data_IF_387773895237
#
_entry.id   IF_387773895237
#
_cell.length_a   1.000
_cell.length_b   1.000
_cell.length_c   1.000
_cell.angle_alpha   90.00
_cell.angle_beta   90.00
_cell.angle_gamma   90.00
#
_symmetry.space_group_name_H-M   'P 1'
#
loop_
_entity.id
_entity.type
_entity.pdbx_description
1 polymer ?
#
# COMPACT_ATOMS: atom_id res chain seq x y z
N UNK A 1 -16.51 3.72 8.57
CA UNK A 1 -17.78 2.97 8.44
C UNK A 1 -18.28 3.97 9.28
N UNK A 2 -20.03 4.33 8.32
CA UNK A 2 -21.03 5.15 8.51
C UNK A 2 -21.90 4.46 9.76
N UNK A 3 -22.50 5.61 10.81
CA UNK A 3 -23.61 4.91 11.91
C UNK A 3 -24.16 3.62 11.15
N UNK A 4 -24.13 2.76 11.75
CA UNK A 4 -25.51 1.90 11.47
C UNK A 4 -25.01 0.59 10.62
N UNK A 5 -23.68 0.90 9.94
CA UNK A 5 -23.68 -0.46 9.33
C UNK A 5 -22.84 -1.47 9.52
N UNK A 6 -23.68 -2.56 9.74
CA UNK A 6 -23.12 -4.16 10.00
C UNK A 6 -22.21 -4.64 9.34
N UNK A 7 -20.80 -4.51 9.72
CA UNK A 7 -20.15 -5.94 9.23
C UNK A 7 -20.08 -7.11 9.17
N UNK A 8 -20.49 -7.66 8.19
CA UNK A 8 -20.47 -9.09 8.73
C UNK A 8 -18.84 -9.95 8.40
N UNK A 9 -18.31 -10.56 9.88
CA UNK A 9 -17.03 -11.50 9.80
C UNK A 9 -17.10 -12.05 8.90
N UNK A 10 -15.46 -12.00 8.03
CA UNK A 10 -15.01 -12.76 7.25
C UNK A 10 -14.84 -13.79 8.45
N UNK A 11 -13.74 -13.90 8.91
CA UNK A 11 -12.91 -14.47 10.22
C UNK A 11 -13.88 -14.79 11.21
N UNK A 12 -14.65 -15.59 11.18
CA UNK A 12 -15.51 -15.84 12.29
C UNK A 12 -14.83 -16.39 13.82
N UNK A 13 -15.54 -16.45 14.65
CA UNK A 13 -15.43 -16.91 16.11
C UNK A 13 -14.87 -15.94 17.31
N UNK A 14 -14.90 -15.92 18.27
CA UNK A 14 -14.61 -15.20 19.68
C UNK A 14 -15.51 -13.65 19.69
N UNK A 15 -14.59 -12.74 20.43
CA UNK A 15 -15.58 -11.21 20.17
C UNK A 15 -14.03 -10.08 19.86
N UNK A 16 -12.73 -10.74 19.39
CA UNK A 16 -12.21 -9.76 19.24
C UNK A 16 -12.30 -8.82 18.02
N UNK A 17 -11.60 -7.70 18.05
CA UNK A 17 -11.82 -6.38 17.01
C UNK A 17 -13.39 -5.73 16.76
N UNK A 18 -14.49 -5.93 18.02
CA UNK A 18 -15.57 -6.09 18.43
C UNK A 18 -16.10 -6.84 17.20
N UNK A 19 -15.89 -8.07 17.63
CA UNK A 19 -16.75 -9.31 16.85
C UNK A 19 -16.84 -8.72 15.13
N UNK A 20 -15.89 -8.19 14.70
CA UNK A 20 -15.74 -7.69 13.00
C UNK A 20 -14.42 -9.04 12.68
N UNK A 21 -13.23 -9.18 13.41
CA UNK A 21 -12.41 -10.35 13.28
C UNK A 21 -12.20 -10.88 14.43
N UNK A 22 -12.21 -12.28 14.15
CA UNK A 22 -12.53 -13.47 15.35
C UNK A 22 -10.58 -13.84 14.93
N UNK A 23 -10.10 -14.08 16.29
CA UNK A 23 -9.21 -14.59 16.44
C UNK A 23 -7.88 -13.55 17.53
N UNK A 24 -7.08 -14.28 17.89
CA UNK A 24 -6.22 -13.56 19.46
C UNK A 24 -5.65 -12.14 18.23
N UNK A 25 -5.56 -11.48 18.63
CA UNK A 25 -4.53 -9.84 18.49
C UNK A 25 -3.20 -9.79 18.85
N UNK A 26 -2.77 -9.59 17.62
CA UNK A 26 -1.58 -10.03 17.45
C UNK A 26 -0.84 -8.42 17.87
N UNK A 27 -1.03 -8.26 19.35
CA UNK A 27 -0.20 -7.06 19.77
C UNK A 27 1.24 -6.64 19.56
N UNK A 28 1.96 -7.69 18.81
CA UNK A 28 3.46 -7.31 18.77
C UNK A 28 3.36 -6.61 17.29
N UNK A 29 2.11 -7.46 16.64
CA UNK A 29 2.33 -6.53 15.29
C UNK A 29 1.60 -5.00 15.04
N UNK A 30 0.54 -5.32 16.29
CA UNK A 30 -0.13 -4.01 15.99
C UNK A 30 0.54 -2.73 16.66
N UNK A 31 1.63 -2.81 18.05
CA UNK A 31 2.50 -2.64 18.58
C UNK A 31 3.94 -1.86 17.24
N UNK A 32 4.03 -2.80 16.48
CA UNK A 32 5.28 -2.36 15.58
C UNK A 32 4.26 -1.78 13.96
N UNK A 33 3.15 -1.84 14.10
CA UNK A 33 2.63 -1.04 13.11
C UNK A 33 2.65 0.63 13.58
N UNK A 34 1.86 0.72 14.50
CA UNK A 34 1.83 1.83 15.29
C UNK A 34 3.37 2.44 15.29
N UNK A 35 4.40 2.54 14.99
CA UNK A 35 5.33 2.50 15.61
C UNK A 35 6.05 3.15 13.63
N UNK A 36 5.48 2.32 12.99
CA UNK A 36 6.00 2.79 11.92
C UNK A 36 4.91 3.44 11.44
N UNK A 37 3.47 3.56 11.78
CA UNK A 37 3.24 4.54 11.36
C UNK A 37 3.56 5.97 11.75
N UNK A 38 3.68 6.11 12.87
CA UNK A 38 4.73 7.39 13.80
C UNK A 38 5.23 7.95 13.10
N UNK A 39 6.14 7.13 11.78
CA UNK A 39 7.46 7.13 11.19
C UNK A 39 7.16 8.09 9.56
N UNK A 40 5.68 7.83 9.57
CA UNK A 40 5.19 7.62 8.08
C UNK A 40 5.86 9.54 7.63
N UNK A 41 5.17 10.28 8.86
CA UNK A 41 5.75 11.66 8.07
C UNK A 41 6.80 12.50 7.73
N UNK A 42 7.85 11.94 8.36
CA UNK A 42 8.90 12.02 7.88
C UNK A 42 9.42 11.39 6.22
N UNK A 43 8.95 10.41 6.08
CA UNK A 43 9.27 9.28 5.27
C UNK A 43 8.10 10.60 3.84
N UNK A 44 7.45 10.74 4.25
CA UNK A 44 6.29 11.48 2.97
C UNK A 44 7.19 12.87 2.42
N UNK A 45 8.59 13.32 2.91
CA UNK A 45 9.48 14.56 2.36
C UNK A 45 10.61 13.38 1.32
N UNK A 46 10.14 12.02 1.16
CA UNK A 46 11.56 11.23 -0.07
C UNK A 46 10.74 10.97 -1.00
N UNK A 47 8.89 11.04 -0.62
CA UNK A 47 7.83 10.40 -2.29
C UNK A 47 8.60 11.15 -3.28
N UNK A 48 9.10 12.34 -3.38
CA UNK A 48 9.93 12.80 -4.60
C UNK A 48 11.07 11.84 -5.41
N UNK A 49 11.95 11.76 -4.25
CA UNK A 49 12.91 11.09 -4.46
C UNK A 49 12.15 10.04 -5.07
N UNK A 50 11.25 8.97 -4.36
CA UNK A 50 10.87 7.74 -4.90
C UNK A 50 9.96 8.22 -6.16
N UNK A 51 9.41 8.98 -6.78
CA UNK A 51 8.79 9.27 -8.19
C UNK A 51 10.01 8.96 -8.83
N UNK A 52 11.08 10.13 -8.62
CA UNK A 52 12.58 10.15 -9.70
C UNK A 52 13.13 8.84 -9.65
N UNK A 53 13.60 8.00 -9.24
CA UNK A 53 14.15 6.50 -8.82
C UNK A 53 12.89 5.57 -9.72
N UNK A 54 11.30 6.01 -9.74
CA UNK A 54 10.52 4.81 -10.46
C UNK A 54 10.22 5.20 -11.71
N UNK A 55 10.47 6.73 -12.13
CA UNK A 55 11.12 7.63 -13.56
C UNK A 55 11.90 6.89 -14.14
N UNK A 56 12.99 7.06 -13.83
CA UNK A 56 14.09 6.57 -14.30
C UNK A 56 14.34 5.28 -14.69
N UNK A 57 13.80 4.13 -13.59
CA UNK A 57 13.57 2.83 -14.17
C UNK A 57 12.79 2.28 -15.25
N UNK A 58 11.58 3.13 -15.12
CA UNK A 58 10.40 3.14 -16.09
C UNK A 58 11.14 3.49 -17.54
N UNK A 59 11.89 4.82 -17.44
CA UNK A 59 12.50 5.16 -18.92
C UNK A 59 13.43 4.00 -19.42
N UNK A 60 14.40 3.94 -18.45
CA UNK A 60 15.78 2.54 -18.98
C UNK A 60 15.06 1.54 -19.59
N UNK A 61 14.20 0.54 -18.41
CA UNK A 61 13.33 -0.71 -19.08
C UNK A 61 12.69 -0.42 -20.44
N UNK A 62 11.67 1.24 -20.17
CA UNK A 62 11.05 0.63 -22.22
C UNK A 62 11.82 1.66 -23.18
N UNK A 63 13.44 1.69 -22.75
CA UNK A 63 14.27 1.80 -23.58
C UNK A 63 14.86 0.58 -24.47
N UNK A 64 15.07 -0.53 -23.62
CA UNK A 64 15.51 -1.64 -23.72
C UNK A 64 14.47 -2.45 -24.24
N UNK A 65 13.00 -2.61 -23.93
CA UNK A 65 11.95 -3.72 -24.21
C UNK A 65 10.73 -2.54 -24.87
N UNK A 66 10.93 -2.29 -26.06
CA UNK A 66 9.66 -1.37 -26.60
C UNK A 66 8.29 -2.10 -26.89
N UNK A 67 8.08 -2.94 -26.49
CA UNK A 67 6.61 -3.86 -26.42
C UNK A 67 6.07 -3.18 -24.86
N UNK A 68 7.35 -3.45 -24.15
CA UNK A 68 6.75 -2.86 -22.98
C UNK A 68 5.43 -1.90 -22.64
N UNK A 69 4.75 -2.32 -21.82
CA UNK A 69 3.46 -1.54 -21.55
C UNK A 69 3.76 -0.90 -19.71
N UNK A 70 3.48 0.13 -19.77
CA UNK A 70 3.49 0.56 -18.55
C UNK A 70 1.96 0.75 -17.65
N UNK A 71 1.01 0.65 -17.21
CA UNK A 71 0.17 0.67 -16.11
C UNK A 71 -0.19 2.27 -15.67
N UNK A 72 -1.05 2.78 -16.53
CA UNK A 72 -1.17 4.50 -15.97
C UNK A 72 -0.04 5.39 -15.99
N UNK A 73 0.80 4.90 -17.15
CA UNK A 73 2.44 6.20 -17.80
C UNK A 73 1.41 7.35 -18.64
N UNK A 74 1.77 8.45 -17.77
CA UNK A 74 1.30 9.75 -17.98
C UNK A 74 0.35 9.94 -16.77
N UNK A 75 -0.69 9.51 -16.13
CA UNK A 75 -1.74 9.73 -14.85
C UNK A 75 -0.63 10.24 -13.78
N UNK A 76 -1.60 10.31 -12.88
CA UNK A 76 -1.44 10.78 -11.34
C UNK A 76 -1.57 9.32 -11.02
N UNK A 77 -0.53 8.60 -10.03
CA UNK A 77 -0.84 7.30 -9.51
C UNK A 77 0.59 7.38 -8.38
N UNK A 78 0.46 6.66 -7.72
CA UNK A 78 1.61 6.63 -6.63
C UNK A 78 3.17 6.19 -7.15
N UNK A 79 3.90 7.00 -6.48
CA UNK A 79 5.23 7.30 -6.73
C UNK A 79 6.18 5.83 -6.25
N UNK A 80 5.89 4.90 -5.45
CA UNK A 80 6.22 3.98 -4.96
C UNK A 80 5.75 2.64 -5.80
N UNK A 81 5.29 2.62 -7.09
CA UNK A 81 5.07 1.55 -7.65
C UNK A 81 4.96 2.06 -9.17
N UNK A 82 5.55 0.98 -9.78
CA UNK A 82 5.26 0.28 -11.47
C UNK A 82 4.98 -0.92 -11.64
N UNK A 83 3.92 -1.32 -12.76
CA UNK A 83 3.19 -2.36 -13.02
C UNK A 83 3.75 -2.60 -14.31
N UNK A 84 4.44 -3.39 -14.29
CA UNK A 84 5.08 -3.48 -16.22
C UNK A 84 4.35 -5.03 -16.56
N UNK A 85 3.49 -4.57 -18.22
CA UNK A 85 2.64 -5.62 -18.63
C UNK A 85 3.78 -5.32 -19.92
N UNK A 86 4.24 -6.77 -20.21
CA UNK A 86 4.53 -7.74 -21.62
C UNK A 86 3.90 -8.72 -22.53
#
# INVERSE_FOLDING_TARGET
IAPGVMLVPQIRGGGQEKYRRGGTENVLGIAGFAAAAQRTEAGMAKMTEIAAKRDRLETELASEAPELVIAGKGTERLVNTSCLIL
#
